data_IF_043798695707
#
_entry.id   IF_043798695707
#
_cell.length_a   1.000
_cell.length_b   1.000
_cell.length_c   1.000
_cell.angle_alpha   90.00
_cell.angle_beta   90.00
_cell.angle_gamma   90.00
#
_symmetry.space_group_name_H-M   'P 1'
#
loop_
_entity.id
_entity.type
_entity.pdbx_description
1 polymer ?
#
# COMPACT_ATOMS: atom_id res chain seq x y z
N UNK A 1 -27.92 18.07 -4.68
CA UNK A 1 -26.95 18.54 -5.69
C UNK A 1 -25.81 17.77 -5.26
N UNK A 2 -24.97 16.88 -5.41
CA UNK A 2 -24.44 15.76 -5.20
C UNK A 2 -22.94 15.95 -5.69
N UNK A 3 -21.82 16.67 -6.00
CA UNK A 3 -21.17 16.79 -6.34
C UNK A 3 -20.15 15.43 -6.45
N UNK A 4 -20.45 14.76 -8.15
CA UNK A 4 -19.46 13.67 -7.98
C UNK A 4 -17.71 14.20 -8.40
N UNK A 5 -17.11 14.12 -6.63
CA UNK A 5 -15.68 14.06 -7.55
C UNK A 5 -15.43 13.01 -7.92
N UNK A 6 -15.31 12.76 -9.19
CA UNK A 6 -15.26 11.62 -10.20
C UNK A 6 -12.97 12.14 -10.81
N UNK A 7 -12.45 11.96 -9.77
CA UNK A 7 -10.94 11.79 -9.79
C UNK A 7 -11.28 10.63 -11.06
N UNK A 8 -11.80 10.29 -11.84
CA UNK A 8 -11.46 9.50 -13.31
C UNK A 8 -9.87 10.56 -13.97
N UNK A 9 -8.73 10.41 -13.49
CA UNK A 9 -7.76 10.35 -14.09
C UNK A 9 -6.68 9.45 -14.91
N UNK A 10 -7.14 8.09 -15.39
CA UNK A 10 -7.28 7.21 -15.99
C UNK A 10 -6.26 7.44 -17.36
N UNK A 11 -5.76 8.71 -17.38
CA UNK A 11 -5.39 9.08 -19.09
C UNK A 11 -3.79 9.43 -18.58
N UNK A 12 -4.10 10.07 -17.58
CA UNK A 12 -2.44 10.72 -16.56
C UNK A 12 -1.61 9.42 -15.98
N UNK A 13 -2.69 8.55 -15.87
CA UNK A 13 -2.17 7.27 -14.76
C UNK A 13 -1.68 6.20 -16.22
N UNK A 14 -2.18 6.31 -17.31
CA UNK A 14 -1.41 5.60 -18.86
C UNK A 14 -0.54 6.00 -18.86
N UNK A 15 -0.29 7.59 -19.23
CA UNK A 15 1.46 8.38 -19.20
C UNK A 15 2.35 8.49 -18.36
N UNK A 16 1.95 8.29 -16.75
CA UNK A 16 2.61 7.86 -15.86
C UNK A 16 3.36 6.42 -16.09
N UNK A 17 2.87 5.34 -16.38
CA UNK A 17 3.16 4.20 -16.82
C UNK A 17 3.96 3.89 -17.99
N UNK A 18 4.21 4.93 -18.95
CA UNK A 18 5.01 4.88 -20.38
C UNK A 18 6.00 5.53 -19.52
N UNK A 19 6.13 6.90 -18.93
CA UNK A 19 7.43 7.24 -18.85
C UNK A 19 8.53 6.88 -17.73
N UNK A 20 7.97 5.82 -16.59
CA UNK A 20 9.21 4.98 -15.57
C UNK A 20 9.23 6.00 -14.65
N UNK A 21 7.91 6.58 -14.51
CA UNK A 21 7.92 7.37 -13.13
C UNK A 21 7.10 7.06 -11.94
N UNK A 22 8.08 7.18 -10.62
CA UNK A 22 6.93 6.89 -9.43
C UNK A 22 5.41 7.37 -9.21
N UNK A 23 4.59 6.86 -8.37
CA UNK A 23 3.59 7.12 -8.23
C UNK A 23 3.27 7.01 -6.71
N UNK A 24 2.59 7.52 -6.25
CA UNK A 24 1.26 7.21 -4.83
C UNK A 24 0.11 7.11 -5.05
N UNK A 25 -0.51 5.77 -4.67
CA UNK A 25 -1.98 5.50 -4.41
C UNK A 25 -2.09 5.18 -3.44
N UNK A 26 -3.35 6.01 -3.00
CA UNK A 26 -4.09 6.30 -1.63
C UNK A 26 -5.54 5.24 -1.52
N UNK A 27 -5.34 4.70 -0.18
CA UNK A 27 -6.35 3.80 0.44
C UNK A 27 -7.01 4.34 1.29
N UNK A 28 -8.49 4.99 1.54
CA UNK A 28 -8.62 5.93 2.50
C UNK A 28 -10.50 5.29 2.74
N UNK A 29 -11.08 5.49 3.89
CA UNK A 29 -12.13 4.83 4.15
C UNK A 29 -12.28 4.82 5.98
N UNK A 30 -13.83 4.73 6.73
CA UNK A 30 -13.87 4.38 7.64
C UNK A 30 -13.44 3.23 8.00
N UNK A 31 -13.14 3.26 9.39
CA UNK A 31 -12.87 1.47 10.26
C UNK A 31 -13.84 0.68 9.25
N UNK A 32 -13.60 -0.71 9.16
CA UNK A 32 -14.53 -1.55 8.63
C UNK A 32 -14.54 -1.50 7.30
N UNK A 33 -14.24 -0.18 6.22
CA UNK A 33 -14.32 -0.11 4.72
C UNK A 33 -13.64 -1.09 3.89
N UNK A 34 -12.79 -2.24 4.54
CA UNK A 34 -11.87 -3.20 3.60
C UNK A 34 -10.60 -2.22 3.04
N UNK A 35 -9.94 -1.07 3.84
CA UNK A 35 -8.85 -0.69 3.37
C UNK A 35 -7.73 -1.83 3.44
N UNK A 36 -7.15 -2.36 4.22
CA UNK A 36 -6.74 -3.36 4.29
C UNK A 36 -6.57 -4.70 3.30
N UNK A 37 -7.67 -4.87 3.06
CA UNK A 37 -7.79 -6.11 2.29
C UNK A 37 -7.84 -5.75 0.84
N UNK A 38 -8.13 -4.26 0.40
CA UNK A 38 -7.76 -3.74 -1.07
C UNK A 38 -6.26 -3.44 -1.10
N UNK A 39 -5.99 -3.43 0.27
CA UNK A 39 -3.96 -2.98 -0.21
C UNK A 39 -3.44 -4.29 0.09
N UNK A 40 -3.98 -5.23 0.90
CA UNK A 40 -3.28 -6.74 0.24
C UNK A 40 -3.53 -7.18 -0.87
N UNK A 41 -4.65 -7.03 -1.05
CA UNK A 41 -4.96 -7.29 -2.89
C UNK A 41 -3.83 -6.70 -3.69
N UNK A 42 -3.74 -5.23 -3.95
CA UNK A 42 -2.92 -4.87 -4.96
C UNK A 42 -1.45 -5.13 -4.51
N UNK A 43 -0.56 -5.72 -3.56
CA UNK A 43 0.65 -5.96 -2.88
C UNK A 43 0.35 -7.57 -3.75
N UNK A 44 -0.72 -8.43 -3.49
CA UNK A 44 -0.83 -9.60 -4.27
C UNK A 44 -0.39 -9.80 -5.58
N UNK A 45 -0.91 -8.41 -6.25
CA UNK A 45 -1.24 -8.50 -7.96
C UNK A 45 0.69 -7.93 -8.36
N UNK A 46 1.37 -7.14 -7.21
CA UNK A 46 2.29 -6.83 -7.79
C UNK A 46 3.23 -7.76 -7.60
N UNK A 47 3.32 -8.74 -6.53
CA UNK A 47 3.87 -9.97 -6.33
C UNK A 47 4.06 -10.96 -7.31
N UNK A 48 2.34 -11.47 -8.09
CA UNK A 48 1.80 -11.48 -8.74
C UNK A 48 2.89 -11.38 -10.21
N UNK A 49 2.96 -9.99 -10.33
CA UNK A 49 3.93 -9.70 -11.53
C UNK A 49 5.27 -9.45 -11.27
N UNK A 50 5.83 -10.42 -10.42
CA UNK A 50 7.18 -10.48 -10.11
C UNK A 50 7.74 -9.03 -9.74
N UNK A 51 7.01 -7.81 -9.10
CA UNK A 51 7.85 -6.87 -8.58
C UNK A 51 8.26 -7.16 -7.26
N UNK A 52 9.40 -6.39 -6.47
CA UNK A 52 9.68 -6.71 -5.58
C UNK A 52 9.06 -5.80 -4.78
N UNK A 53 8.51 -6.02 -3.32
CA UNK A 53 7.49 -5.77 -2.49
C UNK A 53 7.74 -5.78 -1.35
N UNK A 54 7.84 -4.32 -0.67
CA UNK A 54 8.60 -3.83 0.65
C UNK A 54 6.72 -3.32 1.31
N UNK A 55 7.01 -4.13 2.59
CA UNK A 55 5.46 -3.41 3.10
C UNK A 55 5.90 -2.97 4.33
N UNK A 56 5.56 -2.05 4.63
CA UNK A 56 5.81 -1.45 6.06
C UNK A 56 4.80 -0.82 7.10
N UNK A 57 4.34 -1.05 8.16
CA UNK A 57 3.55 -0.58 9.31
C UNK A 57 3.89 -0.38 10.58
N UNK A 58 3.39 1.35 10.94
CA UNK A 58 3.46 2.01 12.03
C UNK A 58 3.44 1.13 13.34
N UNK A 59 4.68 0.62 14.23
CA UNK A 59 4.86 0.25 15.47
C UNK A 59 3.58 0.33 16.45
N UNK A 60 2.85 1.28 16.45
CA UNK A 60 1.54 1.51 17.22
C UNK A 60 0.46 0.76 16.86
N UNK A 61 0.28 0.08 15.44
CA UNK A 61 -0.33 -0.48 14.90
C UNK A 61 0.03 -2.21 15.32
N UNK A 62 -0.49 -2.46 16.61
CA UNK A 62 -0.47 -3.50 17.15
C UNK A 62 -1.46 -4.59 17.06
N UNK A 63 -3.00 -3.96 16.68
CA UNK A 63 -4.53 -4.29 16.61
C UNK A 63 -4.62 -5.62 16.35
N UNK A 64 -4.04 -6.33 15.57
CA UNK A 64 -4.50 -7.56 14.70
C UNK A 64 -3.07 -8.38 14.86
N UNK A 65 -2.03 -8.08 14.60
CA UNK A 65 -0.16 -8.42 14.61
C UNK A 65 0.90 -7.64 14.68
N UNK A 66 2.31 -7.69 15.31
CA UNK A 66 2.85 -7.05 15.55
C UNK A 66 4.04 -6.86 13.70
N UNK A 67 3.56 -7.99 13.24
CA UNK A 67 4.61 -8.06 12.16
C UNK A 67 3.98 -8.31 10.38
N UNK A 68 2.77 -8.16 10.71
CA UNK A 68 1.49 -8.27 9.68
C UNK A 68 0.84 -7.41 9.80
N UNK A 69 0.12 -6.65 8.70
CA UNK A 69 -0.72 -5.87 7.74
C UNK A 69 -1.78 -7.28 8.08
N UNK A 70 -2.86 -6.92 8.62
CA UNK A 70 -4.39 -7.59 8.76
C UNK A 70 -5.57 -7.14 8.57
N UNK A 71 -6.44 -7.79 7.26
CA UNK A 71 -8.15 -7.50 7.22
C UNK A 71 -8.83 -8.45 8.21
N UNK A 72 -10.18 -7.15 8.21
CA UNK A 72 -11.00 -8.03 9.35
C UNK A 72 -11.91 -9.46 8.52
N UNK A 73 -11.69 -9.60 7.33
CA UNK A 73 -11.55 -10.60 6.49
C UNK A 73 -10.38 -11.97 6.39
N UNK A 74 -9.91 -11.70 7.17
CA UNK A 74 -8.61 -12.69 8.01
C UNK A 74 -7.70 -12.65 6.57
N UNK A 75 -7.22 -11.67 6.48
CA UNK A 75 -6.48 -11.85 4.95
C UNK A 75 -5.25 -11.33 5.95
N UNK A 76 -3.68 -12.08 5.70
CA UNK A 76 -2.58 -11.33 6.41
C UNK A 76 -1.88 -11.60 4.97
N UNK A 77 -0.42 -10.19 5.57
CA UNK A 77 0.46 -10.27 4.72
C UNK A 77 1.94 -9.80 5.10
N UNK A 78 2.61 -9.85 5.35
CA UNK A 78 3.83 -9.62 6.52
C UNK A 78 4.56 -7.85 6.06
N UNK A 79 4.84 -7.67 6.87
CA UNK A 79 5.19 -5.97 7.12
C UNK A 79 6.01 -5.68 7.86
N UNK A 80 7.32 -5.17 7.68
CA UNK A 80 8.22 -4.96 8.68
C UNK A 80 7.17 -3.07 9.93
N UNK A 81 7.63 -3.19 10.89
CA UNK A 81 7.07 -2.56 11.94
C UNK A 81 8.28 -0.98 12.34
N UNK A 82 7.56 0.11 12.07
CA UNK A 82 8.65 1.26 11.94
C UNK A 82 8.36 1.96 12.68
N UNK A 83 9.00 2.99 13.32
CA UNK A 83 8.56 3.67 14.50
C UNK A 83 8.53 5.19 13.97
N UNK A 84 9.18 5.38 12.56
CA UNK A 84 8.93 6.93 11.96
C UNK A 84 9.10 6.39 9.79
N UNK A 85 8.80 7.58 9.50
CA UNK A 85 9.14 7.71 8.10
C UNK A 85 10.87 7.76 8.13
N UNK A 86 11.55 8.02 8.67
CA UNK A 86 12.92 7.92 8.92
C UNK A 86 13.30 6.99 8.69
N UNK A 87 13.18 5.90 10.24
CA UNK A 87 13.55 4.33 9.91
C UNK A 87 12.70 3.64 9.00
N UNK A 88 11.55 3.59 8.42
CA UNK A 88 11.09 3.59 6.80
C UNK A 88 12.37 3.40 5.92
N UNK A 89 12.29 4.68 5.56
CA UNK A 89 13.67 5.12 4.20
C UNK A 89 14.80 4.41 4.53
N UNK A 90 15.42 3.94 5.46
CA UNK A 90 16.70 3.15 5.92
C UNK A 90 16.77 1.72 5.80
N UNK A 91 15.07 1.06 5.92
CA UNK A 91 14.77 -0.32 5.51
C UNK A 91 14.59 0.03 4.11
N UNK A 92 14.46 0.90 3.01
CA UNK A 92 14.20 0.08 1.45
C UNK A 92 15.06 -0.08 0.88
N UNK A 93 14.90 -1.58 0.33
CA UNK A 93 15.82 -1.66 -0.66
C UNK A 93 16.11 -1.40 -1.89
N UNK A 94 17.39 -1.23 -1.87
CA UNK A 94 17.99 -0.68 -3.49
C UNK A 94 16.88 -1.40 -5.05
N UNK A 95 16.62 -2.38 -4.88
CA UNK A 95 15.78 -3.36 -5.27
C UNK A 95 14.36 -3.02 -5.26
N UNK A 96 13.75 -2.41 -4.37
CA UNK A 96 12.48 -2.01 -4.13
C UNK A 96 11.45 -1.75 -5.49
N UNK A 97 10.92 -2.07 -5.51
CA UNK A 97 9.90 -1.35 -6.63
C UNK A 97 8.34 -1.53 -6.62
N UNK A 98 7.89 -1.82 -5.35
CA UNK A 98 6.77 -1.45 -4.53
C UNK A 98 6.39 -1.35 -2.90
N UNK A 99 6.51 -0.27 -2.74
CA UNK A 99 6.09 -0.15 -1.07
C UNK A 99 4.61 0.04 -0.45
N UNK A 100 4.41 -0.95 -0.04
CA UNK A 100 3.00 -0.68 1.07
C UNK A 100 3.22 -0.15 2.11
N UNK A 101 2.19 0.91 2.82
CA UNK A 101 2.40 1.45 3.96
C UNK A 101 0.91 1.25 4.58
#
# INVERSE_FOLDING_TARGET
MVEEFAFDNTEERRKNRQNGTGWIEVIVGSMFSGKSEELIRRLNRARIARQKVQVFKPKIDARYSQEEIASHSGQKHDSMPVSSAAELMKHVREDTQVIGI
#
